data_IF_619988507432
#
_entry.id   IF_619988507432
#
_cell.length_a   1.000
_cell.length_b   1.000
_cell.length_c   1.000
_cell.angle_alpha   90.00
_cell.angle_beta   90.00
_cell.angle_gamma   90.00
#
_symmetry.space_group_name_H-M   'P 1'
#
loop_
_entity.id
_entity.type
_entity.pdbx_description
1 polymer ?
#
# COMPACT_ATOMS: atom_id res chain seq x y z
N UNK A 1 -4.10 -16.59 -18.59
CA UNK A 1 -3.76 -15.66 -18.23
C UNK A 1 -4.40 -14.55 -18.63
N UNK A 2 -4.23 -13.39 -18.04
CA UNK A 2 -5.45 -12.00 -18.88
C UNK A 2 -4.21 -11.65 -20.09
N UNK A 3 -4.88 -10.31 -20.57
CA UNK A 3 -4.35 -10.11 -21.67
C UNK A 3 -2.99 -9.18 -21.72
N UNK A 4 -2.63 -9.03 -20.21
CA UNK A 4 -1.52 -8.78 -19.86
C UNK A 4 0.11 -9.49 -19.18
N UNK A 5 -1.36 -11.15 -19.45
CA UNK A 5 0.47 -11.57 -19.31
C UNK A 5 0.27 -12.54 -17.70
N UNK A 6 -0.57 -12.01 -16.65
CA UNK A 6 -0.92 -12.43 -15.28
C UNK A 6 -1.77 -13.82 -15.53
N UNK A 7 -1.07 -14.46 -14.17
CA UNK A 7 -2.04 -15.68 -13.81
C UNK A 7 -3.58 -15.23 -13.03
N UNK A 8 -4.16 -15.87 -13.60
CA UNK A 8 -5.72 -15.13 -12.84
C UNK A 8 -5.57 -16.07 -11.99
N UNK A 9 -6.06 -15.77 -10.53
CA UNK A 9 -6.47 -15.85 -9.49
C UNK A 9 -8.22 -15.82 -8.80
N UNK A 10 -8.30 -16.35 -7.97
CA UNK A 10 -10.01 -15.66 -7.02
C UNK A 10 -8.95 -15.15 -5.79
N UNK A 11 -10.27 -14.75 -5.05
CA UNK A 11 -9.81 -14.44 -3.54
C UNK A 11 -8.94 -14.99 -2.67
N UNK A 12 -8.77 -16.48 -2.95
CA UNK A 12 -7.66 -17.58 -2.41
C UNK A 12 -6.48 -17.76 -3.01
N UNK A 13 -6.32 -16.77 -3.94
CA UNK A 13 -5.03 -16.90 -4.88
C UNK A 13 -4.97 -18.30 -5.85
N UNK A 14 -5.63 -19.01 -5.81
CA UNK A 14 -6.12 -20.21 -6.27
C UNK A 14 -6.67 -20.35 -7.81
N UNK A 15 -5.37 -21.10 -8.60
CA UNK A 15 -6.24 -20.57 -10.09
C UNK A 15 -7.10 -21.44 -10.83
N UNK A 16 -7.26 -21.50 -12.02
CA UNK A 16 -8.51 -22.43 -12.61
C UNK A 16 -8.03 -24.04 -12.19
N UNK A 17 -6.66 -24.11 -11.97
CA UNK A 17 -6.83 -25.36 -11.35
C UNK A 17 -6.88 -25.82 -9.81
N UNK A 18 -7.34 -26.62 -9.80
CA UNK A 18 -7.58 -26.89 -8.01
C UNK A 18 -6.53 -27.48 -7.37
N UNK A 19 -6.09 -26.93 -6.51
CA UNK A 19 -4.68 -27.32 -5.50
C UNK A 19 -3.58 -26.22 -5.95
N UNK A 20 -3.96 -25.38 -7.20
CA UNK A 20 -2.62 -25.02 -7.31
C UNK A 20 -2.79 -23.04 -7.45
N UNK A 21 -1.90 -22.86 -6.66
CA UNK A 21 -2.00 -21.19 -6.05
C UNK A 21 -0.95 -20.17 -6.85
N UNK A 22 -1.25 -19.18 -7.26
CA UNK A 22 -0.52 -18.21 -7.42
C UNK A 22 -0.22 -16.57 -6.81
N UNK A 23 0.94 -15.73 -6.90
CA UNK A 23 0.80 -14.97 -5.59
C UNK A 23 2.08 -14.03 -5.94
N UNK A 24 2.40 -12.88 -5.47
CA UNK A 24 3.57 -11.71 -5.85
C UNK A 24 3.33 -11.22 -7.40
N UNK A 25 3.98 -11.08 -8.01
CA UNK A 25 4.66 -10.35 -9.19
C UNK A 25 3.54 -10.82 -10.31
N UNK A 26 3.61 -12.52 -10.08
CA UNK A 26 3.02 -12.93 -11.40
C UNK A 26 1.38 -13.14 -11.34
N UNK A 27 0.57 -12.31 -10.40
CA UNK A 27 -0.76 -12.42 -10.55
C UNK A 27 -0.88 -10.58 -10.80
N UNK A 28 0.22 -9.75 -10.75
CA UNK A 28 -0.36 -8.64 -11.31
C UNK A 28 -0.88 -7.57 -9.82
N UNK A 29 -1.04 -6.38 -9.81
CA UNK A 29 -1.08 -5.50 -9.07
C UNK A 29 0.00 -4.73 -8.72
N UNK A 30 0.76 -4.13 -7.10
CA UNK A 30 1.64 -3.87 -6.82
C UNK A 30 2.72 -4.80 -6.66
N UNK A 31 4.10 -4.96 -7.44
CA UNK A 31 4.60 -5.41 -7.52
C UNK A 31 6.04 -5.69 -6.73
N UNK A 32 5.52 -6.17 -5.59
CA UNK A 32 6.30 -5.46 -4.57
C UNK A 32 6.60 -6.37 -3.59
N UNK A 33 8.07 -6.42 -2.89
CA UNK A 33 8.43 -7.66 -2.17
C UNK A 33 7.76 -7.97 -0.78
N UNK A 34 7.44 -7.28 0.08
CA UNK A 34 6.42 -7.53 1.06
C UNK A 34 4.87 -7.63 1.03
N UNK A 35 4.54 -7.35 -0.33
CA UNK A 35 3.04 -7.76 -1.16
C UNK A 35 2.92 -9.34 -1.51
N UNK A 36 4.12 -9.77 -2.31
CA UNK A 36 4.45 -11.45 -2.24
C UNK A 36 4.80 -11.96 -0.63
N UNK A 37 5.56 -11.40 0.12
CA UNK A 37 5.50 -12.51 1.09
C UNK A 37 4.10 -12.14 2.21
N UNK A 38 3.41 -11.31 2.19
CA UNK A 38 2.15 -11.49 2.49
C UNK A 38 1.16 -12.31 2.39
N UNK A 39 1.27 -12.35 0.55
CA UNK A 39 0.16 -12.61 -0.02
C UNK A 39 0.68 -14.66 0.35
N UNK A 40 1.97 -14.89 0.45
CA UNK A 40 2.64 -16.27 0.42
C UNK A 40 1.92 -16.42 1.82
N UNK A 41 2.07 -15.44 3.18
CA UNK A 41 1.35 -16.12 4.56
C UNK A 41 0.11 -16.23 4.15
N UNK A 42 -0.61 -15.89 3.77
CA UNK A 42 -2.13 -15.97 3.48
C UNK A 42 -2.58 -17.50 2.61
N UNK A 43 -1.38 -17.56 1.80
CA UNK A 43 -1.80 -18.63 0.91
C UNK A 43 -1.44 -20.03 2.22
N UNK A 44 -0.55 -19.94 2.73
CA UNK A 44 -0.16 -20.94 3.97
C UNK A 44 -0.99 -21.01 5.05
N UNK A 45 -1.79 -19.90 5.10
CA UNK A 45 -2.81 -20.06 6.76
C UNK A 45 -4.48 -20.76 5.14
N UNK A 46 -4.34 -20.09 4.16
CA UNK A 46 -5.49 -20.81 3.60
C UNK A 46 -5.45 -22.72 3.64
N UNK A 47 -4.54 -22.48 3.39
CA UNK A 47 -3.90 -24.13 3.41
C UNK A 47 -4.22 -25.05 4.83
N UNK A 48 -3.81 -23.82 5.32
CA UNK A 48 -3.97 -24.72 6.91
C UNK A 48 -5.31 -24.34 7.66
N UNK A 49 -6.75 -23.78 6.47
CA UNK A 49 -7.58 -23.85 6.90
C UNK A 49 -7.99 -22.87 7.62
N UNK A 50 -7.41 -21.90 7.42
CA UNK A 50 -7.33 -20.26 8.90
C UNK A 50 -8.27 -19.42 7.88
N UNK A 51 -8.14 -17.75 8.11
CA UNK A 51 -9.15 -17.04 7.25
C UNK A 51 -8.13 -15.34 7.60
N UNK A 52 -7.13 -15.79 5.99
CA UNK A 52 -6.15 -14.55 5.93
C UNK A 52 -7.14 -13.58 5.46
N UNK A 53 -6.66 -12.34 5.32
CA UNK A 53 -7.02 -11.41 4.85
C UNK A 53 -5.60 -10.48 4.25
N UNK A 54 -5.24 -9.96 3.06
CA UNK A 54 -4.51 -8.65 2.74
C UNK A 54 -4.99 -8.00 2.39
N UNK A 55 -4.70 -6.82 3.13
CA UNK A 55 -5.65 -5.53 2.47
C UNK A 55 -4.65 -4.48 1.62
N UNK A 56 -4.62 -4.25 0.21
CA UNK A 56 -4.23 -4.43 -0.93
C UNK A 56 -3.71 -2.59 -0.51
N UNK A 57 -5.30 -1.88 0.05
CA UNK A 57 -5.35 -0.63 0.31
C UNK A 57 -4.21 -0.20 1.42
N UNK A 58 -3.61 -0.75 2.24
CA UNK A 58 -2.66 -0.39 3.19
C UNK A 58 -1.25 -1.12 2.82
N UNK A 59 -0.86 -1.00 1.62
CA UNK A 59 0.38 -1.87 1.13
C UNK A 59 1.32 -0.39 0.65
N UNK A 60 2.14 -0.05 1.72
CA UNK A 60 3.41 0.96 1.69
C UNK A 60 4.15 0.83 0.08
N UNK A 61 4.25 2.07 -0.39
CA UNK A 61 5.66 2.02 -1.68
C UNK A 61 6.60 3.22 -0.93
N UNK A 62 7.68 2.51 -1.76
CA UNK A 62 8.95 2.98 -0.86
C UNK A 62 10.15 3.50 -2.21
N UNK A 63 10.53 4.81 -2.08
CA UNK A 63 11.76 5.00 -3.34
C UNK A 63 12.64 5.53 -2.62
N UNK A 64 13.74 4.76 -2.38
CA UNK A 64 15.04 4.82 -1.98
C UNK A 64 15.79 6.06 -2.49
N UNK A 65 15.59 6.66 -2.42
CA UNK A 65 15.97 7.96 -3.13
C UNK A 65 16.97 8.86 -1.58
N UNK A 66 17.57 9.83 -1.95
CA UNK A 66 17.62 10.92 -0.67
C UNK A 66 17.54 12.47 -1.14
N UNK A 67 16.85 13.05 -0.62
CA UNK A 67 15.46 12.40 0.56
C UNK A 67 14.80 11.37 -0.04
N UNK A 68 13.96 10.24 0.56
CA UNK A 68 13.48 8.95 0.41
C UNK A 68 11.92 9.35 -0.02
N UNK A 69 11.15 8.65 -0.28
CA UNK A 69 9.54 9.13 -0.62
C UNK A 69 8.64 7.68 -0.20
N UNK A 70 7.99 8.15 0.67
CA UNK A 70 7.22 6.98 0.64
C UNK A 70 5.78 7.19 0.95
N UNK A 71 4.56 6.24 0.76
CA UNK A 71 2.89 6.57 0.98
C UNK A 71 2.86 5.28 1.08
N UNK A 72 1.53 5.15 1.94
CA UNK A 72 0.16 4.41 2.00
C UNK A 72 -1.21 4.97 2.09
N UNK A 73 -1.66 4.13 1.54
CA UNK A 73 -3.50 4.52 1.43
C UNK A 73 -3.61 5.13 0.12
N UNK A 74 -4.93 6.28 0.57
CA UNK A 74 -5.11 6.61 -0.09
C UNK A 74 -4.53 8.37 -0.83
N UNK A 75 -4.67 9.05 -2.45
CA UNK A 75 -4.14 9.91 -2.42
C UNK A 75 -4.96 10.59 -2.39
N UNK A 76 -4.77 12.49 -2.85
CA UNK A 76 -5.87 13.34 -3.12
C UNK A 76 -6.73 13.12 -4.15
N UNK A 77 -5.62 13.09 -5.33
CA UNK A 77 -6.54 12.32 -7.08
C UNK A 77 -7.37 11.37 -6.70
N UNK A 78 -7.08 10.15 -6.17
CA UNK A 78 -8.05 9.03 -5.79
C UNK A 78 -9.81 9.68 -4.76
N UNK A 79 -9.03 10.44 -3.72
CA UNK A 79 -9.73 11.15 -2.37
C UNK A 79 -11.21 11.74 -3.38
N UNK A 80 -10.63 13.18 -4.48
CA UNK A 80 -11.16 13.92 -5.16
C UNK A 80 -12.23 12.85 -6.32
N UNK A 81 -11.41 11.88 -7.35
CA UNK A 81 -11.97 11.76 -8.17
C UNK A 81 -13.15 10.76 -7.11
N UNK A 82 -12.97 10.09 -5.99
CA UNK A 82 -14.19 8.96 -5.53
C UNK A 82 -15.54 10.10 -4.94
N UNK A 83 -15.30 11.71 -4.83
CA UNK A 83 -16.48 12.49 -4.17
C UNK A 83 -15.90 12.32 -2.97
N UNK A 84 -14.87 11.89 -1.86
CA UNK A 84 -14.68 11.35 -0.79
C UNK A 84 -14.21 13.26 -0.08
N UNK A 85 -15.02 13.59 1.20
CA UNK A 85 -14.68 14.41 1.61
C UNK A 85 -13.43 14.44 2.35
N UNK A 86 -11.84 15.05 2.62
CA UNK A 86 -10.76 14.98 3.45
C UNK A 86 -10.57 16.25 3.48
N UNK A 87 -9.60 16.08 4.47
CA UNK A 87 -8.73 17.38 5.37
C UNK A 87 -7.09 16.60 5.07
N UNK A 88 -6.83 18.15 4.92
CA UNK A 88 -5.34 17.92 4.86
C UNK A 88 -4.55 18.28 5.69
N UNK A 89 -3.55 17.84 6.33
CA UNK A 89 -1.96 18.26 7.64
C UNK A 89 -0.62 18.11 6.87
N UNK A 90 0.25 18.97 6.94
CA UNK A 90 1.19 19.14 6.69
C UNK A 90 2.50 19.99 6.93
N UNK A 91 3.11 19.07 7.15
CA UNK A 91 4.80 19.55 8.60
C UNK A 91 5.63 19.63 7.59
N UNK A 92 6.57 20.22 7.55
CA UNK A 92 7.82 20.38 6.64
C UNK A 92 9.01 19.97 7.63
N UNK A 93 10.08 19.49 7.06
CA UNK A 93 11.06 18.53 7.76
C UNK A 93 11.96 19.78 8.36
N UNK A 94 11.80 20.90 7.67
CA UNK A 94 12.13 22.47 7.92
C UNK A 94 12.06 22.43 9.40
N UNK A 95 11.04 22.63 9.26
CA UNK A 95 10.21 22.49 11.09
C UNK A 95 10.60 21.94 12.02
N UNK A 96 11.83 20.59 11.81
CA UNK A 96 11.90 19.24 12.70
C UNK A 96 13.26 19.77 13.15
N UNK A 97 13.09 20.02 14.31
CA UNK A 97 14.76 20.07 15.34
C UNK A 97 15.78 18.78 14.82
N UNK A 98 15.06 17.69 14.63
CA UNK A 98 16.07 16.82 14.76
C UNK A 98 16.83 17.27 12.82
N UNK A 99 15.58 16.98 11.84
CA UNK A 99 16.35 17.00 10.80
C UNK A 99 16.79 18.30 10.35
N UNK A 100 16.97 19.26 11.02
CA UNK A 100 17.78 20.85 11.17
C UNK A 100 19.49 20.18 11.96
N UNK A 101 19.98 19.54 12.75
CA UNK A 101 20.66 19.17 13.61
C UNK A 101 21.67 18.25 12.38
N UNK A 102 20.92 17.49 11.39
CA UNK A 102 21.31 16.36 10.76
C UNK A 102 21.73 17.03 9.16
N UNK A 103 21.29 18.26 9.03
CA UNK A 103 21.12 18.69 7.68
C UNK A 103 20.77 18.27 6.54
N UNK A 104 19.21 17.70 7.00
CA UNK A 104 18.51 16.49 6.51
C UNK A 104 16.93 16.90 6.00
N UNK A 105 16.96 18.59 6.65
CA UNK A 105 15.71 19.48 6.05
C UNK A 105 14.58 19.25 5.15
N UNK A 106 15.14 18.35 3.70
CA UNK A 106 13.95 18.47 3.01
C UNK A 106 12.81 18.00 2.91
N UNK A 107 11.76 18.40 2.47
CA UNK A 107 10.49 17.51 2.27
C UNK A 107 9.55 17.72 3.42
N UNK A 108 8.76 17.09 3.46
CA UNK A 108 7.52 17.36 4.21
C UNK A 108 6.83 15.90 4.67
N UNK A 109 5.29 15.73 5.35
CA UNK A 109 4.72 14.82 5.31
C UNK A 109 3.51 14.97 5.67
N UNK A 110 2.85 14.94 4.80
CA UNK A 110 1.27 15.06 4.27
C UNK A 110 0.63 13.61 4.93
N UNK A 111 -0.58 14.16 5.83
CA UNK A 111 -1.63 13.00 6.28
C UNK A 111 -3.08 13.93 5.50
N UNK A 112 -3.27 13.01 5.05
CA UNK A 112 -4.85 13.19 4.85
C UNK A 112 -5.58 12.47 5.31
N UNK A 113 -7.10 12.70 6.12
CA UNK A 113 -8.24 12.35 6.97
C UNK A 113 -9.41 12.73 6.90
N UNK A 114 -10.10 11.92 6.37
CA UNK A 114 -11.97 12.03 6.88
C UNK A 114 -12.28 13.26 7.80
N UNK A 115 -13.02 14.24 6.71
CA UNK A 115 -13.59 15.06 7.10
C UNK A 115 -14.74 15.19 8.72
N UNK A 116 -15.52 13.87 8.82
CA UNK A 116 -16.35 13.43 9.74
C UNK A 116 -15.88 12.95 10.84
N UNK A 117 -14.86 11.59 10.77
CA UNK A 117 -14.27 11.11 11.30
C UNK A 117 -13.22 10.97 11.78
N UNK A 118 -11.97 11.88 11.48
CA UNK A 118 -11.02 12.24 11.50
C UNK A 118 -10.05 10.65 11.26
N UNK A 119 -10.44 9.94 10.90
CA UNK A 119 -9.97 8.44 10.11
C UNK A 119 -8.70 9.05 9.14
N UNK A 120 -7.52 8.44 9.14
CA UNK A 120 -6.50 8.75 8.67
C UNK A 120 -6.73 7.50 7.24
N UNK A 121 -6.85 8.51 6.30
CA UNK A 121 -6.85 7.99 4.51
C UNK A 121 -5.97 7.75 3.69
N UNK A 122 -4.78 8.26 4.19
CA UNK A 122 -3.00 7.94 3.85
C UNK A 122 -2.37 9.13 3.74
N UNK A 123 -1.38 8.53 4.02
CA UNK A 123 0.08 9.01 4.69
C UNK A 123 1.20 9.19 3.45
N UNK A 124 1.82 10.24 3.30
CA UNK A 124 2.90 10.31 1.88
C UNK A 124 3.82 11.85 2.83
#
# INVERSE_FOLDING_TARGET
KDSRGFIKVNNSYETNVKGIFAIGDVIGGAMLAHKAEEEGVAVAEILARQLPHVDYEIIPSVIYTHPAVSSIGKTEEELKSAGRKYKVGKCQFAANGRAKVTDDAEGFVKVLTCSKADTILGVH
#
